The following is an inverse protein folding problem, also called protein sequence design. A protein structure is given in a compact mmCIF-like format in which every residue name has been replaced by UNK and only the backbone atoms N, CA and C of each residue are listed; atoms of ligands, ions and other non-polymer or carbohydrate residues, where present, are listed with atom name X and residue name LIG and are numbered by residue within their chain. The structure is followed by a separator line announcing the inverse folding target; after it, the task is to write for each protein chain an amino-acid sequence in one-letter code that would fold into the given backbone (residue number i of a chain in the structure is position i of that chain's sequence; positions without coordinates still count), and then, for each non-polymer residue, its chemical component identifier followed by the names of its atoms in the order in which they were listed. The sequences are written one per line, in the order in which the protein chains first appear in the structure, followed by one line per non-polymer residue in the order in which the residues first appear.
data_IF_947837241390
#
_entry.id   IF_947837241390
#
_cell.length_a   1.000
_cell.length_b   1.000
_cell.length_c   1.000
_cell.angle_alpha   90.00
_cell.angle_beta   90.00
_cell.angle_gamma   90.00
#
_symmetry.space_group_name_H-M   'P 1'
#
loop_
_entity.id
_entity.type
_entity.pdbx_description
1 polymer ?
2 non-polymer ?
3 non-polymer ?
4 non-polymer ?
5 non-polymer ?
6 water ?
#
# COMPACT_ATOMS: atom_id res chain seq x y z
N UNK A 22 -9.11 -22.74 1.49
CA UNK A 22 -8.09 -21.94 0.72
C UNK A 22 -7.53 -20.85 1.66
N UNK A 23 -6.38 -21.14 2.28
CA UNK A 23 -5.75 -20.25 3.26
C UNK A 23 -4.89 -19.06 2.64
N UNK A 24 -5.60 -18.05 2.14
CA UNK A 24 -5.06 -16.86 1.45
C UNK A 24 -4.33 -15.89 2.43
N UNK A 25 -3.20 -15.31 1.99
CA UNK A 25 -2.46 -14.34 2.83
C UNK A 25 -2.06 -13.11 2.00
N UNK A 26 -2.18 -11.89 2.56
CA UNK A 26 -1.67 -10.72 1.85
C UNK A 26 -0.33 -10.27 2.38
N UNK A 27 0.52 -9.81 1.44
CA UNK A 27 1.77 -9.13 1.81
C UNK A 27 1.84 -7.78 1.19
N UNK A 28 2.63 -6.86 1.75
CA UNK A 28 2.88 -5.60 1.05
C UNK A 28 4.30 -5.18 1.26
N UNK A 29 4.84 -4.41 0.31
CA UNK A 29 6.26 -4.14 0.39
C UNK A 29 6.57 -2.72 -0.09
N UNK A 30 7.63 -2.18 0.44
CA UNK A 30 8.05 -0.77 0.13
C UNK A 30 9.55 -0.69 -0.07
N UNK A 31 10.04 0.14 -0.98
CA UNK A 31 11.45 0.48 -0.89
C UNK A 31 11.57 1.86 -1.44
N UNK A 32 12.68 2.49 -1.16
CA UNK A 32 13.08 3.77 -1.77
C UNK A 32 14.61 3.81 -1.95
N UNK A 33 15.13 4.48 -3.02
CA UNK A 33 16.56 4.77 -3.21
C UNK A 33 16.80 6.14 -3.75
N UNK A 34 17.92 6.76 -3.35
CA UNK A 34 18.28 8.05 -3.90
C UNK A 34 18.85 7.85 -5.30
N UNK A 35 18.56 8.81 -6.17
CA UNK A 35 19.08 8.95 -7.52
C UNK A 35 20.16 10.01 -7.47
N UNK A 36 21.27 9.69 -8.13
CA UNK A 36 22.52 10.43 -8.15
C UNK A 36 23.13 10.28 -9.57
N UNK A 37 23.64 11.37 -10.10
CA UNK A 37 24.35 11.37 -11.40
C UNK A 37 25.40 10.27 -11.60
N UNK A 38 25.50 9.82 -12.85
CA UNK A 38 26.50 8.84 -13.28
C UNK A 38 26.19 7.36 -13.13
N UNK A 39 25.53 6.98 -12.02
CA UNK A 39 25.28 5.57 -11.73
C UNK A 39 24.17 4.94 -12.62
N UNK A 40 24.18 3.61 -12.76
CA UNK A 40 23.14 3.01 -13.62
C UNK A 40 21.71 2.96 -12.96
N UNK A 41 20.70 3.22 -13.75
CA UNK A 41 19.35 3.04 -13.28
C UNK A 41 18.84 1.65 -13.63
N UNK A 42 18.59 0.82 -12.62
CA UNK A 42 18.11 -0.57 -12.77
C UNK A 42 16.87 -0.71 -11.95
N UNK A 43 15.76 -1.07 -12.62
CA UNK A 43 14.45 -1.27 -11.97
C UNK A 43 13.75 -2.48 -12.56
N UNK A 44 13.40 -3.40 -11.66
CA UNK A 44 12.72 -4.61 -12.13
C UNK A 44 13.70 -5.50 -12.90
N UNK A 45 14.96 -5.40 -12.55
CA UNK A 45 16.10 -6.00 -13.30
C UNK A 45 16.37 -5.41 -14.68
N UNK A 46 15.61 -4.38 -15.11
CA UNK A 46 15.80 -3.70 -16.44
C UNK A 46 16.69 -2.45 -16.24
N UNK A 47 17.79 -2.41 -17.01
CA UNK A 47 18.71 -1.25 -16.97
C UNK A 47 18.05 -0.20 -17.87
N UNK A 48 17.81 0.99 -17.37
CA UNK A 48 17.15 2.05 -18.16
C UNK A 48 18.19 3.19 -18.44
N UNK A 49 18.57 3.41 -19.72
CA UNK A 49 19.48 4.52 -19.99
C UNK A 49 18.92 5.84 -19.47
N UNK A 50 19.74 6.54 -18.69
CA UNK A 50 19.29 7.76 -18.04
C UNK A 50 20.48 8.41 -17.40
N UNK A 51 20.44 9.74 -17.31
CA UNK A 51 21.59 10.49 -16.76
C UNK A 51 21.79 10.34 -15.23
N UNK A 52 20.79 9.79 -14.52
CA UNK A 52 20.97 9.45 -13.12
C UNK A 52 20.69 7.97 -12.88
N UNK A 53 20.95 7.50 -11.65
CA UNK A 53 21.05 6.09 -11.24
C UNK A 53 20.93 5.91 -9.71
N UNK A 54 20.59 4.67 -9.30
CA UNK A 54 20.17 4.40 -7.90
C UNK A 54 21.31 4.02 -7.00
N UNK A 55 21.52 4.81 -5.94
CA UNK A 55 22.44 4.42 -4.82
C UNK A 55 21.82 3.40 -3.80
N UNK A 56 22.69 2.48 -3.40
CA UNK A 56 22.40 1.50 -2.37
C UNK A 56 23.58 0.57 -2.39
N UNK A 57 23.61 -0.38 -1.46
CA UNK A 57 24.76 -1.28 -1.38
C UNK A 57 24.53 -2.62 -2.08
N UNK A 58 23.38 -2.72 -2.76
CA UNK A 58 23.08 -3.81 -3.69
C UNK A 58 23.33 -3.24 -5.06
N UNK A 59 22.57 -3.71 -6.04
CA UNK A 59 22.35 -2.88 -7.18
C UNK A 59 21.06 -2.07 -7.01
N UNK A 60 20.51 -1.98 -5.77
CA UNK A 60 19.51 -0.97 -5.34
C UNK A 60 18.21 -0.93 -6.16
N UNK A 61 17.78 -2.11 -6.61
CA UNK A 61 16.61 -2.28 -7.44
C UNK A 61 15.35 -2.16 -6.57
N UNK A 62 14.74 -0.98 -6.57
CA UNK A 62 13.63 -0.65 -5.63
C UNK A 62 12.44 -1.59 -5.80
N UNK A 63 12.21 -2.05 -7.04
CA UNK A 63 11.00 -2.73 -7.45
C UNK A 63 11.19 -4.13 -7.02
N UNK A 64 12.32 -4.76 -7.41
CA UNK A 64 12.62 -6.13 -6.92
C UNK A 64 12.54 -6.21 -5.38
N UNK A 65 13.09 -5.23 -4.68
CA UNK A 65 13.08 -5.32 -3.23
C UNK A 65 11.72 -5.19 -2.60
N UNK A 66 10.84 -4.38 -3.20
CA UNK A 66 9.56 -4.06 -2.54
C UNK A 66 8.79 -5.35 -2.74
N UNK A 67 8.94 -5.94 -3.95
CA UNK A 67 8.24 -7.26 -4.20
C UNK A 67 8.75 -8.36 -3.27
N UNK A 68 10.08 -8.36 -3.05
CA UNK A 68 10.71 -9.28 -2.11
C UNK A 68 10.09 -9.12 -0.71
N UNK A 69 10.06 -7.92 -0.18
CA UNK A 69 9.42 -7.73 1.15
C UNK A 69 7.95 -8.20 1.16
N UNK A 70 7.22 -7.93 0.05
CA UNK A 70 5.81 -8.26 -0.10
C UNK A 70 5.65 -9.73 0.06
N UNK A 71 6.60 -10.53 -0.48
CA UNK A 71 6.45 -11.96 -0.38
C UNK A 71 6.80 -12.44 1.05
N UNK A 72 7.88 -11.96 1.64
CA UNK A 72 8.27 -12.39 2.99
C UNK A 72 7.14 -12.01 3.94
N UNK A 73 6.55 -10.86 3.67
CA UNK A 73 5.41 -10.34 4.49
C UNK A 73 4.23 -11.30 4.53
N UNK A 74 3.74 -11.74 3.35
CA UNK A 74 2.58 -12.61 3.24
C UNK A 74 2.80 -13.96 3.88
N UNK A 75 4.04 -14.43 3.81
CA UNK A 75 4.50 -15.69 4.37
C UNK A 75 4.86 -15.59 5.84
N UNK A 76 4.68 -14.42 6.46
CA UNK A 76 5.15 -14.08 7.83
C UNK A 76 6.55 -14.56 8.16
N UNK A 77 7.49 -14.28 7.26
CA UNK A 77 8.86 -14.72 7.41
C UNK A 77 9.76 -13.47 7.68
N UNK A 78 9.14 -12.36 8.07
CA UNK A 78 9.94 -11.15 8.46
C UNK A 78 10.10 -10.22 7.24
N UNK A 79 11.33 -9.77 6.98
CA UNK A 79 11.65 -8.79 5.94
C UNK A 79 13.04 -9.15 5.31
N UNK A 80 13.41 -8.51 4.18
CA UNK A 80 14.67 -8.89 3.51
C UNK A 80 15.89 -8.88 4.48
N UNK A 81 15.84 -7.98 5.45
CA UNK A 81 16.93 -7.88 6.39
C UNK A 81 17.03 -9.08 7.34
N UNK A 82 15.92 -9.77 7.59
CA UNK A 82 15.95 -10.99 8.42
C UNK A 82 16.37 -12.22 7.64
N UNK A 83 16.65 -11.99 6.36
CA UNK A 83 17.01 -13.08 5.53
C UNK A 83 18.38 -12.92 4.98
N UNK A 84 18.87 -11.66 4.86
CA UNK A 84 19.88 -11.35 3.83
C UNK A 84 20.97 -10.36 4.25
N UNK A 93 27.63 -11.02 -2.27
CA UNK A 93 27.72 -10.83 -3.70
C UNK A 93 26.46 -11.32 -4.40
N UNK A 94 25.30 -10.97 -3.86
CA UNK A 94 24.05 -11.40 -4.48
C UNK A 94 23.27 -10.18 -4.95
N UNK A 95 23.01 -10.09 -6.27
CA UNK A 95 22.15 -9.00 -6.84
C UNK A 95 20.68 -9.07 -6.33
N UNK A 96 19.85 -8.12 -6.76
CA UNK A 96 18.44 -8.23 -6.38
C UNK A 96 17.63 -9.36 -7.03
N UNK A 97 17.96 -9.81 -8.26
CA UNK A 97 17.29 -11.03 -8.82
C UNK A 97 17.59 -12.29 -8.02
N UNK A 98 18.84 -12.44 -7.53
CA UNK A 98 19.23 -13.62 -6.80
C UNK A 98 18.42 -13.65 -5.48
N UNK A 99 18.34 -12.51 -4.83
CA UNK A 99 17.51 -12.32 -3.62
C UNK A 99 16.03 -12.62 -3.85
N UNK A 100 15.46 -12.12 -4.95
CA UNK A 100 14.05 -12.43 -5.30
C UNK A 100 13.82 -13.92 -5.47
N UNK A 101 14.67 -14.60 -6.26
CA UNK A 101 14.55 -16.05 -6.39
C UNK A 101 14.72 -16.80 -5.07
N UNK A 102 15.67 -16.40 -4.23
CA UNK A 102 15.84 -17.06 -2.94
C UNK A 102 14.62 -16.79 -2.08
N UNK A 103 14.12 -15.57 -2.14
CA UNK A 103 12.85 -15.27 -1.46
C UNK A 103 11.80 -16.31 -1.86
N UNK A 104 11.56 -16.47 -3.19
CA UNK A 104 10.60 -17.44 -3.72
C UNK A 104 10.84 -18.86 -3.23
N UNK A 105 12.11 -19.28 -3.16
CA UNK A 105 12.46 -20.62 -2.66
C UNK A 105 12.01 -20.78 -1.21
N UNK A 106 12.30 -19.77 -0.38
CA UNK A 106 11.89 -19.82 1.04
C UNK A 106 10.37 -19.80 1.21
N UNK A 107 9.70 -18.91 0.46
CA UNK A 107 8.23 -18.89 0.48
C UNK A 107 7.62 -20.29 0.11
N UNK A 108 8.12 -20.93 -0.96
CA UNK A 108 7.63 -22.26 -1.38
C UNK A 108 7.89 -23.35 -0.34
N UNK A 109 9.07 -23.28 0.28
CA UNK A 109 9.46 -24.25 1.34
C UNK A 109 8.67 -24.06 2.66
N UNK A 110 8.17 -22.86 2.90
CA UNK A 110 7.26 -22.68 4.03
C UNK A 110 5.85 -23.10 3.75
N UNK A 111 5.62 -23.69 2.57
CA UNK A 111 4.31 -24.27 2.20
C UNK A 111 3.39 -23.32 1.46
N UNK A 112 3.97 -22.25 0.93
CA UNK A 112 3.16 -21.35 0.11
C UNK A 112 3.26 -21.43 -1.40
N UNK A 113 2.13 -21.06 -2.00
CA UNK A 113 2.00 -20.89 -3.43
C UNK A 113 1.63 -19.38 -3.77
N UNK A 114 2.21 -18.83 -4.82
CA UNK A 114 1.93 -17.43 -5.14
C UNK A 114 0.75 -17.23 -6.09
N UNK A 115 -0.33 -16.55 -5.64
CA UNK A 115 -1.41 -16.14 -6.55
C UNK A 115 -1.00 -15.10 -7.56
N UNK A 116 -0.37 -13.98 -7.11
CA UNK A 116 -0.04 -12.89 -8.03
C UNK A 116 0.74 -11.84 -7.37
N UNK A 117 1.22 -10.90 -8.18
CA UNK A 117 2.02 -9.77 -7.73
C UNK A 117 1.51 -8.57 -8.51
N UNK A 118 1.36 -7.42 -7.81
CA UNK A 118 1.09 -6.10 -8.38
C UNK A 118 1.99 -5.09 -7.71
N UNK A 119 2.37 -4.07 -8.47
CA UNK A 119 3.34 -3.14 -7.93
C UNK A 119 3.20 -1.82 -8.63
N UNK A 120 3.77 -0.75 -8.01
CA UNK A 120 3.93 0.57 -8.62
C UNK A 120 5.32 1.11 -8.37
N UNK A 121 5.87 1.79 -9.38
CA UNK A 121 7.13 2.48 -9.26
C UNK A 121 6.82 3.91 -9.50
N UNK A 122 7.23 4.75 -8.54
CA UNK A 122 7.08 6.22 -8.66
C UNK A 122 8.39 6.79 -9.03
N UNK A 123 8.42 7.27 -10.23
CA UNK A 123 9.58 7.92 -10.76
C UNK A 123 9.10 9.06 -11.59
N UNK A 124 9.67 10.25 -11.36
CA UNK A 124 9.22 11.44 -12.11
C UNK A 124 9.66 11.34 -13.56
N UNK A 125 10.84 10.72 -13.74
CA UNK A 125 11.41 10.47 -15.08
C UNK A 125 12.41 9.36 -14.84
N UNK A 126 12.79 8.62 -15.89
CA UNK A 126 12.34 8.64 -17.29
C UNK A 126 11.05 7.85 -17.47
N UNK A 127 10.49 7.85 -18.71
CA UNK A 127 9.32 7.03 -18.98
C UNK A 127 9.75 5.59 -18.81
N UNK A 128 8.93 4.84 -18.09
CA UNK A 128 9.16 3.39 -17.80
C UNK A 128 8.33 2.48 -18.69
N UNK A 129 7.23 3.03 -19.25
CA UNK A 129 6.34 2.18 -20.03
C UNK A 129 7.03 1.21 -21.07
N UNK A 130 7.94 1.67 -21.90
CA UNK A 130 8.40 0.61 -22.80
C UNK A 130 9.38 -0.39 -22.17
N UNK A 131 9.61 -0.28 -20.85
CA UNK A 131 10.49 -1.14 -20.09
C UNK A 131 9.72 -2.13 -19.22
N UNK A 132 8.43 -1.87 -19.06
CA UNK A 132 7.58 -2.57 -18.12
C UNK A 132 7.41 -4.04 -18.48
N UNK A 133 7.27 -4.36 -19.77
CA UNK A 133 7.22 -5.78 -20.13
C UNK A 133 8.52 -6.53 -19.78
N UNK A 134 9.66 -5.84 -19.73
CA UNK A 134 10.95 -6.54 -19.43
C UNK A 134 11.01 -6.85 -17.94
N UNK A 135 10.42 -5.94 -17.15
CA UNK A 135 10.44 -6.11 -15.69
C UNK A 135 9.53 -7.30 -15.37
N UNK A 136 8.33 -7.30 -15.95
CA UNK A 136 7.34 -8.34 -15.71
C UNK A 136 7.92 -9.70 -16.07
N UNK A 137 8.62 -9.74 -17.20
CA UNK A 137 9.30 -10.98 -17.56
C UNK A 137 10.35 -11.43 -16.55
N UNK A 138 11.24 -10.53 -16.10
CA UNK A 138 12.27 -10.85 -15.02
C UNK A 138 11.59 -11.34 -13.73
N UNK A 139 10.52 -10.66 -13.30
CA UNK A 139 9.82 -11.08 -12.09
C UNK A 139 9.10 -12.43 -12.31
N UNK A 140 8.36 -12.59 -13.40
CA UNK A 140 7.64 -13.87 -13.57
C UNK A 140 8.63 -15.04 -13.55
N UNK A 141 9.70 -14.98 -14.35
CA UNK A 141 10.79 -16.01 -14.27
C UNK A 141 11.29 -16.16 -12.81
N UNK A 142 11.53 -15.07 -12.10
CA UNK A 142 12.15 -15.26 -10.78
C UNK A 142 11.20 -15.89 -9.75
N UNK A 143 9.89 -15.71 -9.95
CA UNK A 143 8.88 -16.24 -9.04
C UNK A 143 8.30 -17.54 -9.56
N UNK A 144 8.78 -17.95 -10.74
CA UNK A 144 8.21 -19.08 -11.51
C UNK A 144 6.73 -18.89 -11.80
N UNK A 145 6.32 -17.73 -12.30
CA UNK A 145 4.88 -17.46 -12.49
C UNK A 145 4.68 -17.19 -13.95
N UNK A 146 3.47 -17.49 -14.51
CA UNK A 146 3.20 -16.98 -15.83
C UNK A 146 3.11 -15.48 -15.82
N UNK A 147 3.31 -14.88 -16.99
CA UNK A 147 3.26 -13.44 -17.16
C UNK A 147 1.96 -12.80 -16.68
N UNK A 148 0.88 -13.57 -16.73
CA UNK A 148 -0.48 -13.05 -16.47
C UNK A 148 -0.74 -12.92 -14.98
N UNK A 149 0.20 -13.40 -14.17
CA UNK A 149 0.11 -13.13 -12.76
C UNK A 149 1.06 -12.07 -12.19
N UNK A 150 1.70 -11.32 -13.07
CA UNK A 150 2.66 -10.29 -12.67
C UNK A 150 2.27 -8.99 -13.28
N UNK A 151 2.09 -7.95 -12.46
CA UNK A 151 1.82 -6.61 -13.02
C UNK A 151 2.76 -5.56 -12.45
N UNK A 152 3.15 -4.59 -13.28
CA UNK A 152 4.02 -3.51 -12.84
C UNK A 152 3.43 -2.24 -13.40
N UNK A 153 3.23 -1.26 -12.50
CA UNK A 153 2.69 0.05 -12.95
C UNK A 153 3.65 1.19 -12.61
N UNK A 154 3.57 2.29 -13.34
CA UNK A 154 4.49 3.45 -13.21
C UNK A 154 3.80 4.75 -12.94
N UNK A 155 4.22 5.52 -11.93
CA UNK A 155 3.62 6.86 -11.71
C UNK A 155 4.66 7.98 -11.62
N UNK A 156 4.39 9.18 -12.08
CA UNK A 156 5.19 10.33 -11.61
C UNK A 156 4.71 10.78 -10.19
N UNK A 157 5.40 11.72 -9.56
CA UNK A 157 4.88 12.32 -8.30
C UNK A 157 4.44 13.78 -8.52
N UNK A 158 4.08 14.12 -9.76
CA UNK A 158 3.59 15.50 -10.09
C UNK A 158 4.56 16.62 -9.61
N UNK A 159 5.89 16.29 -9.60
CA UNK A 159 6.96 17.22 -9.25
C UNK A 159 6.90 17.57 -7.78
N UNK A 160 6.24 16.75 -6.99
CA UNK A 160 6.17 17.01 -5.54
C UNK A 160 7.21 16.19 -4.75
N UNK A 161 7.89 16.81 -3.79
CA UNK A 161 8.74 16.13 -2.79
C UNK A 161 10.02 15.59 -3.42
N UNK A 162 10.86 14.91 -2.67
CA UNK A 162 12.10 14.33 -3.31
C UNK A 162 11.82 13.41 -4.50
N UNK A 163 10.67 12.76 -4.51
CA UNK A 163 10.29 11.91 -5.65
C UNK A 163 10.09 12.82 -6.89
N UNK A 164 9.34 13.90 -6.67
CA UNK A 164 9.01 14.82 -7.76
C UNK A 164 10.19 15.58 -8.33
N UNK A 165 11.17 15.82 -7.50
CA UNK A 165 12.40 16.56 -7.88
C UNK A 165 13.38 15.61 -8.51
N UNK A 166 13.02 14.32 -8.59
CA UNK A 166 13.98 13.37 -9.17
C UNK A 166 15.12 12.98 -8.24
N UNK A 167 14.97 13.15 -6.93
CA UNK A 167 16.10 12.83 -6.06
C UNK A 167 15.96 11.43 -5.44
N UNK A 168 14.85 10.78 -5.75
CA UNK A 168 14.71 9.40 -5.35
C UNK A 168 13.71 8.75 -6.25
N UNK A 169 13.63 7.42 -6.14
CA UNK A 169 12.55 6.60 -6.74
C UNK A 169 12.03 5.67 -5.65
N UNK A 170 10.73 5.37 -5.74
CA UNK A 170 10.01 4.54 -4.80
C UNK A 170 9.36 3.34 -5.52
N UNK A 171 9.21 2.19 -4.87
CA UNK A 171 8.35 1.13 -5.41
C UNK A 171 7.40 0.67 -4.31
N UNK A 172 6.18 0.27 -4.71
CA UNK A 172 5.25 -0.29 -3.71
C UNK A 172 4.91 -1.60 -4.26
N UNK A 173 4.62 -2.58 -3.40
CA UNK A 173 4.21 -3.81 -4.06
C UNK A 173 3.15 -4.48 -3.19
N UNK A 174 2.35 -5.37 -3.81
CA UNK A 174 1.38 -6.24 -3.07
C UNK A 174 1.47 -7.63 -3.62
N UNK A 175 1.38 -8.63 -2.73
CA UNK A 175 1.34 -9.98 -3.17
C UNK A 175 0.37 -10.88 -2.44
N UNK A 176 -0.15 -11.87 -3.15
CA UNK A 176 -1.16 -12.74 -2.54
C UNK A 176 -0.66 -14.14 -2.54
N UNK A 177 -0.69 -14.80 -1.38
CA UNK A 177 -0.16 -16.12 -1.25
C UNK A 177 -1.28 -17.06 -0.81
N UNK A 178 -1.16 -18.35 -1.10
CA UNK A 178 -2.05 -19.41 -0.49
C UNK A 178 -1.16 -20.43 0.24
N UNK A 179 -1.44 -20.64 1.54
CA UNK A 179 -0.73 -21.65 2.37
C UNK A 179 -1.44 -22.96 2.17
N UNK A 180 -0.70 -23.93 1.66
CA UNK A 180 -1.20 -25.26 1.34
C UNK A 180 -0.99 -26.18 2.54
N UNK A 181 -2.07 -26.78 3.07
CA UNK A 181 -3.44 -26.47 2.67
C UNK A 181 -4.18 -27.59 1.96
N UNK A 182 -4.38 -27.40 0.65
CA UNK A 182 -5.10 -28.35 -0.20
C UNK A 182 -4.83 -28.18 -1.69
N UNK B 22 -15.61 -18.59 -0.37
CA UNK B 22 -14.82 -17.77 0.60
C UNK B 22 -14.91 -16.31 0.18
N UNK B 23 -15.65 -15.52 0.96
CA UNK B 23 -15.87 -14.13 0.62
C UNK B 23 -14.73 -13.28 1.21
N UNK B 24 -13.58 -13.34 0.55
CA UNK B 24 -12.39 -12.60 0.97
C UNK B 24 -12.43 -11.08 0.68
N UNK B 25 -11.90 -10.29 1.64
CA UNK B 25 -11.77 -8.81 1.52
C UNK B 25 -10.38 -8.27 1.87
N UNK B 26 -9.90 -7.26 1.11
CA UNK B 26 -8.66 -6.58 1.50
C UNK B 26 -8.87 -5.24 2.15
N UNK B 27 -7.97 -4.95 3.10
CA UNK B 27 -7.94 -3.69 3.88
C UNK B 27 -6.56 -3.13 3.82
N UNK B 28 -6.43 -1.81 3.72
CA UNK B 28 -5.08 -1.23 3.72
C UNK B 28 -5.11 -0.03 4.61
N UNK B 29 -4.02 0.24 5.29
CA UNK B 29 -4.03 1.38 6.21
C UNK B 29 -2.77 2.19 6.26
N UNK B 30 -2.87 3.45 6.67
CA UNK B 30 -1.70 4.37 6.72
C UNK B 30 -1.71 5.18 7.98
N UNK B 31 -0.54 5.41 8.56
CA UNK B 31 -0.42 6.51 9.55
C UNK B 31 0.95 7.20 9.48
N UNK B 32 1.03 8.39 10.06
CA UNK B 32 2.27 9.11 10.19
C UNK B 32 2.19 9.91 11.49
N UNK B 33 3.28 10.01 12.24
CA UNK B 33 3.39 10.94 13.37
C UNK B 33 4.73 11.65 13.35
N UNK B 34 4.76 12.85 13.93
CA UNK B 34 6.00 13.61 14.10
C UNK B 34 6.85 13.07 15.25
N UNK B 35 8.15 13.01 15.03
CA UNK B 35 9.10 12.70 16.05
C UNK B 35 9.60 13.98 16.71
N UNK B 36 9.59 14.00 18.06
CA UNK B 36 10.04 15.13 18.90
C UNK B 36 10.71 14.72 20.26
N UNK B 37 11.64 15.54 20.73
CA UNK B 37 12.11 15.50 22.13
C UNK B 37 10.93 15.66 23.08
N UNK B 38 10.94 14.92 24.19
CA UNK B 38 9.88 15.04 25.23
C UNK B 38 8.71 14.09 25.06
N UNK B 39 8.92 13.05 24.25
CA UNK B 39 7.95 11.99 24.08
C UNK B 39 8.66 10.63 24.02
N UNK B 40 8.02 9.59 24.58
CA UNK B 40 8.59 8.26 24.43
C UNK B 40 8.26 7.68 23.05
N UNK B 41 9.11 6.81 22.52
CA UNK B 41 8.86 6.21 21.20
C UNK B 41 8.12 4.88 21.39
N UNK B 42 6.86 4.78 20.95
CA UNK B 42 6.06 3.57 21.09
C UNK B 42 5.52 3.08 19.72
N UNK B 43 6.02 1.91 19.30
CA UNK B 43 5.64 1.39 18.02
C UNK B 43 5.15 -0.06 18.19
N UNK B 44 3.93 -0.33 17.74
CA UNK B 44 3.46 -1.73 17.86
C UNK B 44 3.26 -2.14 19.31
N UNK B 45 2.96 -1.15 20.16
CA UNK B 45 2.97 -1.15 21.64
C UNK B 45 4.31 -1.41 22.36
N UNK B 46 5.46 -1.52 21.65
CA UNK B 46 6.81 -1.61 22.26
C UNK B 46 7.44 -0.21 22.46
N UNK B 47 7.84 0.09 23.70
CA UNK B 47 8.56 1.29 23.97
C UNK B 47 10.01 1.08 23.56
N UNK B 48 10.54 1.95 22.70
CA UNK B 48 11.87 1.75 22.13
C UNK B 48 12.72 2.89 22.68
N UNK B 49 13.71 2.57 23.54
CA UNK B 49 14.46 3.68 24.11
C UNK B 49 15.14 4.50 22.97
N UNK B 50 15.11 5.83 23.10
CA UNK B 50 15.41 6.77 22.01
C UNK B 50 15.19 8.19 22.54
N UNK B 51 16.08 9.11 22.12
CA UNK B 51 16.04 10.51 22.55
C UNK B 51 14.82 11.24 21.93
N UNK B 52 14.21 10.63 20.93
CA UNK B 52 12.93 11.20 20.44
C UNK B 52 11.73 10.21 20.44
N UNK B 53 10.49 10.72 20.36
CA UNK B 53 9.22 9.95 20.40
C UNK B 53 8.06 10.70 19.74
N UNK B 54 6.91 10.05 19.67
CA UNK B 54 5.86 10.36 18.70
C UNK B 54 4.88 11.26 19.35
N UNK B 55 4.25 12.09 18.53
CA UNK B 55 3.33 13.16 18.95
C UNK B 55 1.97 12.80 18.38
N UNK B 56 0.93 12.87 19.22
CA UNK B 56 -0.44 12.72 18.73
C UNK B 56 -1.51 12.61 19.80
N UNK B 59 -1.66 8.52 22.19
CA UNK B 59 -0.44 7.73 22.47
C UNK B 59 0.45 7.48 21.23
N UNK B 60 -0.12 7.78 20.05
CA UNK B 60 0.57 7.98 18.77
C UNK B 60 1.30 6.79 18.17
N UNK B 61 0.80 5.59 18.43
CA UNK B 61 1.41 4.38 17.92
C UNK B 61 1.04 4.20 16.43
N UNK B 62 1.94 4.58 15.54
CA UNK B 62 1.67 4.63 14.10
C UNK B 62 1.30 3.20 13.47
N UNK B 63 2.00 2.19 13.97
CA UNK B 63 1.86 0.83 13.53
C UNK B 63 0.48 0.28 13.94
N UNK B 64 0.14 0.40 15.23
CA UNK B 64 -1.18 -0.07 15.67
C UNK B 64 -2.30 0.68 14.91
N UNK B 65 -2.15 1.98 14.71
CA UNK B 65 -3.24 2.73 14.01
C UNK B 65 -3.41 2.34 12.57
N UNK B 66 -2.29 2.09 11.88
CA UNK B 66 -2.32 1.71 10.48
C UNK B 66 -3.06 0.36 10.35
N UNK B 67 -2.70 -0.58 11.23
CA UNK B 67 -3.31 -1.92 11.19
C UNK B 67 -4.85 -1.84 11.48
N UNK B 68 -5.16 -1.06 12.48
CA UNK B 68 -6.57 -0.82 12.80
C UNK B 68 -7.39 -0.28 11.61
N UNK B 69 -6.93 0.77 10.93
CA UNK B 69 -7.55 1.25 9.65
C UNK B 69 -7.69 0.19 8.54
N UNK B 70 -6.67 -0.66 8.36
CA UNK B 70 -6.66 -1.72 7.43
C UNK B 70 -7.74 -2.80 7.70
N UNK B 71 -7.98 -3.11 8.97
CA UNK B 71 -9.04 -4.04 9.35
C UNK B 71 -10.42 -3.33 9.16
N UNK B 72 -10.57 -2.03 9.57
CA UNK B 72 -11.92 -1.34 9.36
C UNK B 72 -12.17 -1.27 7.87
N UNK B 73 -11.08 -1.06 7.13
CA UNK B 73 -11.16 -0.96 5.69
C UNK B 73 -11.63 -2.24 5.00
N UNK B 74 -11.02 -3.35 5.36
CA UNK B 74 -11.38 -4.67 4.78
C UNK B 74 -12.83 -5.08 5.11
N UNK B 75 -13.25 -4.67 6.30
CA UNK B 75 -14.61 -4.87 6.79
C UNK B 75 -15.66 -3.86 6.31
N UNK B 76 -15.25 -2.90 5.47
CA UNK B 76 -16.08 -1.74 5.08
C UNK B 76 -16.77 -1.01 6.21
N UNK B 77 -16.03 -0.71 7.29
CA UNK B 77 -16.62 -0.06 8.45
C UNK B 77 -16.06 1.38 8.61
N UNK B 78 -15.55 1.93 7.53
CA UNK B 78 -15.01 3.31 7.56
C UNK B 78 -13.57 3.35 8.03
N UNK B 79 -13.28 4.14 9.08
CA UNK B 79 -11.92 4.33 9.58
C UNK B 79 -11.91 4.62 11.08
N UNK B 80 -10.71 4.79 11.64
CA UNK B 80 -10.51 5.13 13.06
C UNK B 80 -11.43 6.26 13.59
N UNK B 81 -11.40 7.38 12.89
CA UNK B 81 -12.07 8.62 13.30
C UNK B 81 -13.55 8.40 13.37
N UNK B 82 -14.05 7.50 12.52
CA UNK B 82 -15.47 7.22 12.52
C UNK B 82 -15.87 6.39 13.73
N UNK B 83 -14.90 5.75 14.40
CA UNK B 83 -15.22 4.90 15.55
C UNK B 83 -14.89 5.49 16.88
N UNK B 84 -13.80 6.26 16.92
CA UNK B 84 -13.15 6.61 18.17
C UNK B 84 -12.88 8.13 18.27
N UNK B 85 -13.68 8.83 19.09
CA UNK B 85 -13.47 10.26 19.37
C UNK B 85 -12.81 10.48 20.73
N UNK B 93 -9.77 8.15 27.05
CA UNK B 93 -8.47 8.03 27.68
C UNK B 93 -7.73 6.85 27.06
N UNK B 94 -8.46 6.06 26.26
CA UNK B 94 -8.04 4.72 25.78
C UNK B 94 -6.82 4.73 24.85
N UNK B 95 -5.96 3.70 25.00
CA UNK B 95 -4.69 3.67 24.23
C UNK B 95 -4.82 2.99 22.81
N UNK B 96 -3.71 2.91 22.07
CA UNK B 96 -3.79 2.28 20.76
C UNK B 96 -4.09 0.76 20.81
N UNK B 97 -3.53 0.01 21.77
CA UNK B 97 -3.90 -1.41 21.97
C UNK B 97 -5.40 -1.62 22.30
N UNK B 98 -5.97 -0.76 23.16
CA UNK B 98 -7.39 -0.87 23.52
C UNK B 98 -8.17 -0.64 22.23
N UNK B 99 -7.76 0.37 21.48
CA UNK B 99 -8.41 0.62 20.22
C UNK B 99 -8.32 -0.56 19.27
N UNK B 100 -7.18 -1.25 19.24
CA UNK B 100 -6.97 -2.32 18.25
C UNK B 100 -7.86 -3.48 18.61
N UNK B 101 -7.87 -3.85 19.88
CA UNK B 101 -8.82 -4.83 20.42
C UNK B 101 -10.32 -4.46 20.21
N UNK B 102 -10.71 -3.20 20.38
CA UNK B 102 -12.11 -2.78 20.07
C UNK B 102 -12.40 -2.94 18.60
N UNK B 103 -11.45 -2.53 17.73
CA UNK B 103 -11.57 -2.78 16.27
C UNK B 103 -11.82 -4.29 16.01
N UNK B 104 -10.95 -5.16 16.51
CA UNK B 104 -11.11 -6.62 16.36
C UNK B 104 -12.52 -7.16 16.69
N UNK B 105 -13.03 -6.70 17.83
CA UNK B 105 -14.33 -7.07 18.31
C UNK B 105 -15.41 -6.52 17.33
N UNK B 106 -15.28 -5.31 16.81
CA UNK B 106 -16.24 -4.78 15.84
C UNK B 106 -16.12 -5.49 14.51
N UNK B 107 -14.89 -5.85 14.10
CA UNK B 107 -14.71 -6.58 12.85
C UNK B 107 -15.36 -8.01 12.99
N UNK B 108 -15.06 -8.72 14.08
CA UNK B 108 -15.70 -10.01 14.36
C UNK B 108 -17.25 -9.91 14.46
N UNK B 109 -17.77 -8.93 15.21
CA UNK B 109 -19.23 -8.71 15.32
C UNK B 109 -19.89 -8.54 13.95
N UNK B 110 -19.25 -7.79 13.05
CA UNK B 110 -19.74 -7.64 11.66
C UNK B 110 -19.64 -8.92 10.84
N UNK B 111 -19.16 -10.00 11.46
CA UNK B 111 -19.19 -11.32 10.86
C UNK B 111 -17.93 -11.71 10.10
N UNK B 112 -16.81 -11.05 10.40
CA UNK B 112 -15.63 -11.32 9.62
C UNK B 112 -14.67 -12.12 10.41
N UNK B 113 -13.87 -12.92 9.72
CA UNK B 113 -12.71 -13.59 10.30
C UNK B 113 -11.41 -12.96 9.73
N UNK B 114 -10.30 -12.97 10.48
CA UNK B 114 -9.04 -12.40 10.00
C UNK B 114 -8.11 -13.46 9.50
N UNK B 115 -7.71 -13.42 8.22
CA UNK B 115 -6.66 -14.32 7.69
C UNK B 115 -5.24 -13.99 8.20
N UNK B 116 -4.83 -12.70 8.06
CA UNK B 116 -3.50 -12.28 8.33
C UNK B 116 -3.30 -10.80 8.19
N UNK B 117 -2.26 -10.27 8.81
CA UNK B 117 -1.84 -8.85 8.69
C UNK B 117 -0.40 -8.77 8.18
N UNK B 118 -0.05 -7.75 7.38
CA UNK B 118 1.36 -7.49 7.13
C UNK B 118 1.52 -6.02 7.23
N UNK B 119 2.69 -5.58 7.64
CA UNK B 119 2.90 -4.11 7.85
C UNK B 119 4.33 -3.74 7.56
N UNK B 120 4.54 -2.45 7.29
CA UNK B 120 5.82 -1.84 7.24
C UNK B 120 5.89 -0.53 8.06
N UNK B 121 6.97 -0.43 8.83
CA UNK B 121 7.21 0.79 9.58
C UNK B 121 8.42 1.47 8.96
N UNK B 122 8.27 2.76 8.65
CA UNK B 122 9.41 3.47 7.98
C UNK B 122 9.93 4.40 8.96
N UNK B 123 11.16 4.14 9.42
CA UNK B 123 11.80 4.85 10.55
C UNK B 123 13.31 4.94 10.25
N UNK B 124 13.87 6.14 10.10
CA UNK B 124 15.27 6.23 9.68
C UNK B 124 16.17 5.62 10.78
N UNK B 125 15.69 5.81 12.02
CA UNK B 125 16.35 5.32 13.20
C UNK B 125 15.23 5.36 14.30
N UNK B 126 15.38 4.61 15.41
CA UNK B 126 16.45 3.62 15.63
C UNK B 126 16.19 2.32 14.90
N UNK B 127 17.12 1.37 15.09
CA UNK B 127 16.92 0.01 14.65
C UNK B 127 15.69 -0.58 15.37
N UNK B 128 14.71 -1.09 14.60
CA UNK B 128 13.49 -1.74 15.13
C UNK B 128 13.61 -3.25 15.16
N UNK B 129 14.55 -3.80 14.37
CA UNK B 129 14.65 -5.26 14.27
C UNK B 129 14.54 -6.05 15.64
N UNK B 130 15.32 -5.65 16.67
CA UNK B 130 15.20 -6.49 17.87
C UNK B 130 13.91 -6.25 18.65
N UNK B 131 13.06 -5.33 18.21
CA UNK B 131 11.78 -5.08 18.89
C UNK B 131 10.56 -5.64 18.15
N UNK B 132 10.79 -6.16 16.95
CA UNK B 132 9.78 -6.57 15.99
C UNK B 132 8.99 -7.78 16.56
N UNK B 133 9.65 -8.70 17.23
CA UNK B 133 8.86 -9.84 17.68
C UNK B 133 7.98 -9.48 18.86
N UNK B 134 8.39 -8.49 19.67
CA UNK B 134 7.53 -7.97 20.72
C UNK B 134 6.35 -7.27 20.07
N UNK B 135 6.58 -6.57 18.95
CA UNK B 135 5.42 -6.01 18.24
C UNK B 135 4.44 -7.06 17.73
N UNK B 136 4.95 -8.05 17.05
CA UNK B 136 4.06 -9.12 16.57
C UNK B 136 3.27 -9.78 17.69
N UNK B 137 3.88 -10.03 18.82
CA UNK B 137 3.17 -10.69 19.92
C UNK B 137 1.97 -9.84 20.42
N UNK B 138 2.19 -8.56 20.44
CA UNK B 138 1.24 -7.60 20.95
C UNK B 138 0.07 -7.51 19.96
N UNK B 139 0.37 -7.54 18.67
CA UNK B 139 -0.62 -7.42 17.60
C UNK B 139 -1.46 -8.74 17.53
N UNK B 140 -0.77 -9.86 17.49
CA UNK B 140 -1.47 -11.17 17.54
C UNK B 140 -2.36 -11.34 18.73
N UNK B 141 -1.87 -11.07 19.95
CA UNK B 141 -2.80 -11.14 21.09
C UNK B 141 -4.03 -10.25 20.85
N UNK B 142 -3.85 -9.02 20.43
CA UNK B 142 -4.95 -8.06 20.38
C UNK B 142 -5.99 -8.45 19.32
N UNK B 143 -5.54 -9.20 18.31
CA UNK B 143 -6.39 -9.68 17.22
C UNK B 143 -6.85 -11.13 17.38
N UNK B 144 -6.42 -11.81 18.44
CA UNK B 144 -6.86 -13.23 18.62
C UNK B 144 -6.25 -14.08 17.50
N UNK B 145 -5.04 -13.75 17.01
CA UNK B 145 -4.36 -14.59 16.00
C UNK B 145 -3.12 -15.33 16.54
N UNK B 146 -2.76 -16.51 15.97
CA UNK B 146 -1.36 -16.92 16.18
C UNK B 146 -0.35 -15.95 15.54
N UNK B 147 0.91 -16.06 15.96
CA UNK B 147 1.97 -15.19 15.53
C UNK B 147 2.25 -15.39 14.04
N UNK B 148 2.03 -16.61 13.56
CA UNK B 148 2.29 -16.94 12.17
C UNK B 148 1.34 -16.26 11.16
N UNK B 149 0.29 -15.60 11.65
CA UNK B 149 -0.53 -14.78 10.73
C UNK B 149 -0.28 -13.25 10.86
N UNK B 150 0.75 -12.90 11.60
CA UNK B 150 1.15 -11.50 11.83
C UNK B 150 2.57 -11.29 11.34
N UNK B 151 2.73 -10.29 10.47
CA UNK B 151 4.05 -9.80 10.11
C UNK B 151 4.25 -8.30 10.27
N UNK B 152 5.40 -7.93 10.78
CA UNK B 152 5.84 -6.52 10.77
C UNK B 152 7.23 -6.37 10.12
N UNK B 153 7.37 -5.35 9.25
CA UNK B 153 8.63 -5.10 8.57
C UNK B 153 9.15 -3.69 8.88
N UNK B 154 10.46 -3.48 8.86
CA UNK B 154 10.98 -2.10 9.10
C UNK B 154 11.86 -1.60 7.96
N UNK B 155 11.79 -0.28 7.67
CA UNK B 155 12.58 0.29 6.58
C UNK B 155 13.15 1.67 7.00
N UNK B 156 14.34 2.01 6.54
CA UNK B 156 14.74 3.42 6.56
C UNK B 156 14.08 4.09 5.33
N UNK B 157 14.24 5.40 5.20
CA UNK B 157 13.83 6.12 3.99
C UNK B 157 15.05 6.60 3.22
N UNK B 158 16.18 5.94 3.41
CA UNK B 158 17.41 6.34 2.73
C UNK B 158 17.79 7.81 2.88
N UNK B 159 17.47 8.41 4.04
CA UNK B 159 17.70 9.81 4.36
C UNK B 159 16.86 10.80 3.56
N UNK B 160 15.88 10.32 2.84
CA UNK B 160 15.08 11.23 1.99
C UNK B 160 13.84 11.74 2.72
N UNK B 161 13.45 13.00 2.52
CA UNK B 161 12.19 13.52 3.03
C UNK B 161 12.18 13.63 4.51
N UNK B 162 11.06 14.11 5.06
CA UNK B 162 10.92 14.22 6.52
C UNK B 162 11.17 12.88 7.26
N UNK B 163 10.77 11.78 6.64
CA UNK B 163 11.04 10.45 7.20
C UNK B 163 12.60 10.23 7.29
N UNK B 164 13.31 10.56 6.21
CA UNK B 164 14.76 10.22 6.16
C UNK B 164 15.50 11.19 7.08
N UNK B 165 14.89 12.34 7.36
CA UNK B 165 15.54 13.33 8.25
C UNK B 165 15.19 13.10 9.73
N UNK B 166 14.50 11.98 10.06
CA UNK B 166 14.12 11.80 11.45
C UNK B 166 13.00 12.64 12.00
N UNK B 167 12.23 13.30 11.13
CA UNK B 167 11.15 14.21 11.58
C UNK B 167 9.77 13.63 11.78
N UNK B 168 9.65 12.39 11.30
CA UNK B 168 8.45 11.63 11.38
C UNK B 168 8.74 10.20 11.21
N UNK B 169 7.74 9.41 11.58
CA UNK B 169 7.73 7.96 11.37
C UNK B 169 6.41 7.57 10.69
N UNK B 170 6.49 6.66 9.72
CA UNK B 170 5.32 6.19 8.91
C UNK B 170 5.09 4.72 9.22
N UNK B 171 3.86 4.30 9.15
CA UNK B 171 3.52 2.84 9.06
C UNK B 171 2.50 2.59 7.96
N UNK B 172 2.61 1.40 7.36
CA UNK B 172 1.72 0.98 6.27
C UNK B 172 1.24 -0.37 6.70
N UNK B 173 -0.03 -0.72 6.43
CA UNK B 173 -0.52 -2.08 6.82
C UNK B 173 -1.38 -2.62 5.74
N UNK B 174 -1.46 -3.98 5.69
CA UNK B 174 -2.40 -4.60 4.82
C UNK B 174 -3.06 -5.75 5.60
N UNK B 175 -4.38 -5.87 5.50
CA UNK B 175 -5.16 -6.97 6.13
C UNK B 175 -6.10 -7.68 5.19
N UNK B 176 -6.21 -9.01 5.39
CA UNK B 176 -7.11 -9.88 4.63
C UNK B 176 -8.13 -10.48 5.58
N UNK B 177 -9.41 -10.21 5.30
CA UNK B 177 -10.55 -10.69 6.06
C UNK B 177 -11.30 -11.71 5.28
N UNK B 178 -12.12 -12.49 6.00
CA UNK B 178 -13.12 -13.37 5.33
C UNK B 178 -14.51 -13.19 5.95
N UNK B 179 -15.48 -12.75 5.13
CA UNK B 179 -16.86 -12.55 5.58
C UNK B 179 -17.53 -13.91 5.61
N UNK B 180 -17.90 -14.35 6.80
CA UNK B 180 -18.56 -15.64 7.04
C UNK B 180 -20.07 -15.45 6.80
N UNK B 181 -20.67 -16.26 5.92
CA UNK B 181 -20.01 -17.34 5.19
C UNK B 181 -19.82 -18.63 6.00
N UNK B 182 -20.60 -18.78 7.09
CA UNK B 182 -20.46 -19.91 8.04
C UNK B 182 -21.04 -21.23 7.57
N UNK C 22 -11.06 -20.59 -5.65
CA UNK C 22 -11.29 -19.33 -6.41
C UNK C 22 -9.97 -18.65 -6.70
N UNK C 23 -9.75 -18.28 -7.96
CA UNK C 23 -8.47 -17.72 -8.36
C UNK C 23 -8.37 -16.22 -8.01
N UNK C 24 -8.00 -15.93 -6.75
CA UNK C 24 -8.05 -14.59 -6.17
C UNK C 24 -6.80 -13.77 -6.58
N UNK C 25 -7.02 -12.48 -6.87
CA UNK C 25 -5.91 -11.56 -7.27
C UNK C 25 -5.90 -10.22 -6.50
N UNK C 26 -4.71 -9.80 -6.07
CA UNK C 26 -4.50 -8.49 -5.40
C UNK C 26 -4.08 -7.43 -6.38
N UNK C 27 -4.69 -6.24 -6.26
CA UNK C 27 -4.18 -5.02 -6.92
C UNK C 27 -3.97 -3.91 -5.96
N UNK C 28 -3.08 -2.93 -6.28
CA UNK C 28 -2.81 -1.80 -5.40
C UNK C 28 -2.54 -0.58 -6.26
N UNK C 29 -2.89 0.57 -5.73
CA UNK C 29 -2.71 1.72 -6.63
C UNK C 29 -2.44 2.99 -5.89
N UNK C 30 -1.90 3.95 -6.61
CA UNK C 30 -1.35 5.19 -6.01
C UNK C 30 -1.65 6.34 -6.95
N UNK C 31 -2.04 7.47 -6.42
CA UNK C 31 -1.96 8.72 -7.26
C UNK C 31 -1.65 9.93 -6.41
N UNK C 32 -1.19 11.04 -7.02
CA UNK C 32 -1.04 12.26 -6.30
C UNK C 32 -1.35 13.36 -7.27
N UNK C 33 -1.85 14.48 -6.76
CA UNK C 33 -2.01 15.71 -7.56
C UNK C 33 -1.65 16.93 -6.72
N UNK C 34 -1.12 18.01 -7.33
CA UNK C 34 -0.88 19.28 -6.65
C UNK C 34 -2.18 20.03 -6.40
N UNK C 35 -2.23 20.73 -5.29
CA UNK C 35 -3.38 21.55 -4.92
C UNK C 35 -2.97 22.94 -5.17
N UNK C 36 -3.78 23.62 -5.97
CA UNK C 36 -3.58 25.06 -6.24
C UNK C 36 -4.86 25.94 -6.06
N UNK C 37 -4.64 27.19 -5.67
CA UNK C 37 -5.68 28.24 -5.54
C UNK C 37 -6.70 28.25 -6.70
N UNK C 38 -7.96 28.54 -6.34
CA UNK C 38 -9.11 28.60 -7.29
C UNK C 38 -9.13 27.59 -8.43
N UNK C 39 -9.28 26.31 -8.06
CA UNK C 39 -9.62 25.23 -9.00
C UNK C 39 -10.52 24.29 -8.19
N UNK C 40 -11.37 23.51 -8.85
CA UNK C 40 -12.24 22.76 -7.95
C UNK C 40 -11.56 21.54 -7.34
N UNK C 41 -11.86 21.30 -6.07
CA UNK C 41 -11.45 20.06 -5.38
C UNK C 41 -12.44 18.91 -5.63
N UNK C 42 -12.09 17.93 -6.45
CA UNK C 42 -12.93 16.73 -6.71
C UNK C 42 -12.24 15.47 -6.22
N UNK C 43 -12.89 14.82 -5.25
CA UNK C 43 -12.30 13.63 -4.76
C UNK C 43 -13.33 12.49 -4.73
N UNK C 44 -13.00 11.41 -5.41
CA UNK C 44 -13.93 10.29 -5.41
C UNK C 44 -15.22 10.71 -6.14
N UNK C 45 -15.13 11.72 -7.00
CA UNK C 45 -16.26 12.20 -7.81
C UNK C 45 -17.09 13.17 -6.96
N UNK C 46 -16.74 13.37 -5.70
CA UNK C 46 -17.41 14.37 -4.86
C UNK C 46 -16.73 15.76 -5.00
N UNK C 47 -17.49 16.82 -5.31
CA UNK C 47 -16.88 18.17 -5.33
C UNK C 47 -16.90 18.66 -3.90
N UNK C 48 -15.78 19.09 -3.38
CA UNK C 48 -15.69 19.56 -2.01
C UNK C 48 -15.34 21.05 -2.03
N UNK C 49 -16.29 21.93 -1.65
CA UNK C 49 -16.00 23.34 -1.54
C UNK C 49 -14.70 23.63 -0.76
N UNK C 50 -13.77 24.36 -1.36
CA UNK C 50 -12.45 24.56 -0.77
C UNK C 50 -11.79 25.60 -1.67
N UNK C 51 -10.90 26.39 -1.08
CA UNK C 51 -10.23 27.46 -1.82
C UNK C 51 -9.09 26.99 -2.71
N UNK C 52 -8.61 25.76 -2.50
CA UNK C 52 -7.73 25.12 -3.49
C UNK C 52 -8.44 23.93 -4.15
N UNK C 53 -7.85 23.38 -5.23
CA UNK C 53 -8.34 22.28 -6.06
C UNK C 53 -7.21 21.62 -6.86
N UNK C 54 -7.50 20.48 -7.48
CA UNK C 54 -6.45 19.52 -7.94
C UNK C 54 -6.09 19.69 -9.39
N UNK C 55 -4.78 19.80 -9.64
CA UNK C 55 -4.24 20.05 -10.99
C UNK C 55 -3.86 18.73 -11.70
N UNK C 56 -4.45 18.49 -12.87
CA UNK C 56 -4.04 17.38 -13.72
C UNK C 56 -4.64 17.56 -15.07
N UNK C 57 -4.32 16.65 -16.00
CA UNK C 57 -4.88 16.68 -17.37
C UNK C 57 -6.32 16.19 -17.46
N UNK C 58 -6.80 15.46 -16.45
CA UNK C 58 -8.20 15.02 -16.29
C UNK C 58 -8.94 16.08 -15.43
N UNK C 59 -10.00 15.63 -14.73
CA UNK C 59 -10.56 16.36 -13.60
C UNK C 59 -9.72 16.11 -12.33
N UNK C 60 -8.52 15.51 -12.49
CA UNK C 60 -7.52 15.21 -11.43
C UNK C 60 -7.99 14.45 -10.18
N UNK C 61 -8.99 13.58 -10.38
CA UNK C 61 -9.58 12.83 -9.28
C UNK C 61 -8.59 11.78 -8.69
N UNK C 62 -7.80 12.19 -7.69
CA UNK C 62 -6.70 11.35 -7.14
C UNK C 62 -7.26 9.96 -6.63
N UNK C 63 -8.48 9.90 -6.07
CA UNK C 63 -9.04 8.65 -5.48
C UNK C 63 -9.53 7.69 -6.56
N UNK C 64 -10.35 8.18 -7.49
CA UNK C 64 -10.79 7.35 -8.54
C UNK C 64 -9.56 6.82 -9.36
N UNK C 65 -8.53 7.63 -9.57
CA UNK C 65 -7.38 7.09 -10.40
C UNK C 65 -6.65 5.98 -9.64
N UNK C 66 -6.51 6.14 -8.33
CA UNK C 66 -5.73 5.15 -7.58
C UNK C 66 -6.52 3.84 -7.57
N UNK C 67 -7.84 3.95 -7.38
CA UNK C 67 -8.74 2.71 -7.55
C UNK C 67 -8.72 2.07 -8.98
N UNK C 68 -8.80 2.89 -10.01
CA UNK C 68 -8.63 2.45 -11.40
C UNK C 68 -7.29 1.74 -11.58
N UNK C 69 -6.19 2.30 -11.12
CA UNK C 69 -4.90 1.51 -11.13
C UNK C 69 -4.89 0.17 -10.38
N UNK C 70 -5.43 0.13 -9.12
CA UNK C 70 -5.60 -1.10 -8.33
C UNK C 70 -6.44 -2.21 -9.01
N UNK C 71 -7.44 -1.83 -9.79
CA UNK C 71 -8.23 -2.80 -10.56
C UNK C 71 -7.47 -3.31 -11.77
N UNK C 72 -6.81 -2.45 -12.52
CA UNK C 72 -5.99 -2.88 -13.70
C UNK C 72 -4.83 -3.74 -13.22
N UNK C 73 -4.29 -3.40 -12.08
CA UNK C 73 -3.17 -4.17 -11.51
C UNK C 73 -3.56 -5.58 -11.03
N UNK C 74 -4.71 -5.70 -10.36
CA UNK C 74 -5.18 -7.04 -9.96
C UNK C 74 -5.51 -7.93 -11.15
N UNK C 75 -5.93 -7.29 -12.23
CA UNK C 75 -6.30 -7.97 -13.47
C UNK C 75 -5.12 -8.21 -14.43
N UNK C 76 -3.96 -7.74 -14.02
CA UNK C 76 -2.72 -7.74 -14.83
C UNK C 76 -2.93 -7.11 -16.20
N UNK C 77 -3.61 -5.97 -16.21
CA UNK C 77 -3.88 -5.25 -17.45
C UNK C 77 -3.07 -3.97 -17.60
N UNK C 78 -1.99 -3.87 -16.85
CA UNK C 78 -1.17 -2.66 -16.93
C UNK C 78 -1.59 -1.55 -15.96
N UNK C 79 -1.63 -0.30 -16.47
CA UNK C 79 -1.97 0.85 -15.67
C UNK C 79 -2.80 1.85 -16.51
N UNK C 80 -3.31 2.93 -15.89
CA UNK C 80 -4.22 3.81 -16.64
C UNK C 80 -3.60 4.31 -17.93
N UNK C 81 -2.30 4.61 -17.86
CA UNK C 81 -1.59 5.15 -19.03
C UNK C 81 -1.63 4.20 -20.20
N UNK C 82 -1.68 2.91 -19.92
CA UNK C 82 -1.66 1.92 -20.98
C UNK C 82 -3.01 1.92 -21.63
N UNK C 83 -3.96 2.56 -20.96
CA UNK C 83 -5.33 2.58 -21.44
C UNK C 83 -5.78 3.92 -21.94
N UNK C 84 -5.51 4.98 -21.17
CA UNK C 84 -6.10 6.30 -21.41
C UNK C 84 -5.00 7.37 -21.44
N UNK C 85 -4.83 8.05 -22.57
CA UNK C 85 -3.70 8.98 -22.73
C UNK C 85 -4.07 10.45 -23.02
N UNK C 86 -4.39 10.73 -24.28
CA UNK C 86 -4.51 12.10 -24.81
C UNK C 86 -5.71 12.25 -25.75
N UNK C 95 -14.52 12.21 -17.77
CA UNK C 95 -14.00 12.57 -16.49
C UNK C 95 -13.29 11.33 -15.84
N UNK C 96 -13.13 11.32 -14.53
CA UNK C 96 -12.49 10.12 -13.95
C UNK C 96 -13.48 8.96 -13.64
N UNK C 97 -14.78 9.24 -13.45
CA UNK C 97 -15.81 8.21 -13.39
C UNK C 97 -15.99 7.47 -14.73
N UNK C 98 -15.99 8.17 -15.87
CA UNK C 98 -16.06 7.47 -17.17
C UNK C 98 -14.89 6.46 -17.21
N UNK C 99 -13.71 6.94 -16.93
CA UNK C 99 -12.53 6.05 -16.86
C UNK C 99 -12.70 4.88 -15.90
N UNK C 100 -13.27 5.14 -14.73
CA UNK C 100 -13.44 4.07 -13.71
C UNK C 100 -14.38 3.02 -14.28
N UNK C 101 -15.50 3.47 -14.89
CA UNK C 101 -16.45 2.53 -15.49
C UNK C 101 -15.83 1.76 -16.66
N UNK C 102 -15.12 2.41 -17.57
CA UNK C 102 -14.44 1.66 -18.63
C UNK C 102 -13.42 0.64 -18.08
N UNK C 103 -12.68 1.04 -17.04
CA UNK C 103 -11.81 0.09 -16.32
C UNK C 103 -12.61 -1.17 -15.90
N UNK C 104 -13.75 -1.00 -15.20
CA UNK C 104 -14.59 -2.12 -14.72
C UNK C 104 -15.07 -3.01 -15.85
N UNK C 105 -15.39 -2.40 -16.98
CA UNK C 105 -15.82 -3.14 -18.13
C UNK C 105 -14.65 -3.91 -18.72
N UNK C 106 -13.45 -3.30 -18.78
CA UNK C 106 -12.26 -4.06 -19.27
C UNK C 106 -11.91 -5.18 -18.29
N UNK C 107 -12.11 -4.95 -17.00
CA UNK C 107 -11.76 -5.99 -16.00
C UNK C 107 -12.75 -7.18 -16.11
N UNK C 108 -14.03 -6.86 -16.36
CA UNK C 108 -15.05 -7.90 -16.47
C UNK C 108 -14.88 -8.77 -17.74
N UNK C 109 -14.59 -8.14 -18.87
CA UNK C 109 -14.29 -8.78 -20.16
C UNK C 109 -13.01 -9.67 -20.13
N UNK C 110 -12.05 -9.35 -19.25
CA UNK C 110 -10.83 -10.17 -19.04
C UNK C 110 -11.13 -11.33 -18.13
N UNK C 111 -12.37 -11.36 -17.63
CA UNK C 111 -12.94 -12.50 -16.91
C UNK C 111 -12.93 -12.42 -15.39
N UNK C 112 -12.87 -11.22 -14.82
CA UNK C 112 -12.72 -11.08 -13.35
C UNK C 112 -13.99 -10.54 -12.78
N UNK C 113 -14.30 -10.91 -11.54
CA UNK C 113 -15.32 -10.20 -10.76
C UNK C 113 -14.62 -9.52 -9.54
N UNK C 114 -15.22 -8.43 -9.09
CA UNK C 114 -14.59 -7.67 -8.00
C UNK C 114 -15.07 -8.08 -6.61
N UNK C 115 -14.19 -8.51 -5.70
CA UNK C 115 -14.55 -8.68 -4.25
C UNK C 115 -14.87 -7.43 -3.47
N UNK C 116 -13.92 -6.47 -3.48
CA UNK C 116 -14.00 -5.27 -2.64
C UNK C 116 -12.89 -4.31 -3.00
N UNK C 117 -13.07 -3.07 -2.62
CA UNK C 117 -12.11 -1.99 -2.70
C UNK C 117 -11.95 -1.34 -1.32
N UNK C 118 -10.70 -1.05 -0.93
CA UNK C 118 -10.44 -0.19 0.22
C UNK C 118 -9.46 0.88 -0.25
N UNK C 119 -9.51 2.02 0.40
CA UNK C 119 -8.67 3.11 -0.02
C UNK C 119 -8.48 4.09 1.12
N UNK C 120 -7.45 4.95 0.94
CA UNK C 120 -7.13 6.03 1.85
C UNK C 120 -6.82 7.26 1.00
N UNK C 121 -7.44 8.37 1.35
CA UNK C 121 -7.02 9.66 0.84
C UNK C 121 -6.25 10.42 1.87
N UNK C 122 -5.09 10.97 1.50
CA UNK C 122 -4.29 11.84 2.44
C UNK C 122 -4.39 13.32 2.15
N UNK C 123 -5.05 14.09 3.02
CA UNK C 123 -5.29 15.54 2.79
C UNK C 123 -5.24 16.19 4.09
N UNK C 124 -4.45 17.24 4.23
CA UNK C 124 -4.24 17.82 5.51
C UNK C 124 -5.55 18.54 5.82
N UNK C 125 -6.17 19.03 4.76
CA UNK C 125 -7.51 19.57 4.85
C UNK C 125 -8.02 19.68 3.40
N UNK C 126 -9.34 19.89 3.23
CA UNK C 126 -10.36 20.09 4.25
C UNK C 126 -10.78 18.80 4.86
N UNK C 127 -11.70 18.87 5.83
CA UNK C 127 -12.25 17.66 6.44
C UNK C 127 -13.08 16.90 5.41
N UNK C 128 -12.78 15.60 5.21
CA UNK C 128 -13.39 14.82 4.17
C UNK C 128 -14.49 13.90 4.71
N UNK C 129 -14.53 13.67 6.01
CA UNK C 129 -15.48 12.69 6.56
C UNK C 129 -16.99 12.91 6.07
N UNK C 130 -17.47 14.14 5.97
CA UNK C 130 -18.89 14.26 5.62
C UNK C 130 -19.12 14.01 4.15
N UNK C 131 -18.03 13.87 3.38
CA UNK C 131 -18.08 13.55 1.99
C UNK C 131 -17.91 12.09 1.55
N UNK C 132 -17.40 11.29 2.47
CA UNK C 132 -16.97 9.91 2.21
C UNK C 132 -18.11 9.04 1.74
N UNK C 133 -19.31 9.23 2.30
CA UNK C 133 -20.41 8.40 1.87
C UNK C 133 -20.84 8.63 0.41
N UNK C 134 -20.69 9.88 -0.10
CA UNK C 134 -20.99 10.25 -1.48
C UNK C 134 -19.90 9.59 -2.32
N UNK C 135 -18.65 9.56 -1.80
CA UNK C 135 -17.57 8.94 -2.64
C UNK C 135 -17.87 7.46 -2.81
N UNK C 136 -18.24 6.80 -1.71
CA UNK C 136 -18.55 5.35 -1.76
C UNK C 136 -19.66 5.00 -2.73
N UNK C 137 -20.77 5.76 -2.66
CA UNK C 137 -21.82 5.61 -3.61
C UNK C 137 -21.33 5.75 -5.04
N UNK C 138 -20.48 6.75 -5.33
CA UNK C 138 -20.05 6.95 -6.68
C UNK C 138 -19.23 5.74 -7.13
N UNK C 139 -18.35 5.27 -6.26
CA UNK C 139 -17.45 4.22 -6.65
C UNK C 139 -18.26 2.92 -6.81
N UNK C 140 -19.18 2.66 -5.87
CA UNK C 140 -19.95 1.43 -5.97
C UNK C 140 -20.81 1.38 -7.25
N UNK C 141 -21.52 2.47 -7.57
CA UNK C 141 -22.30 2.50 -8.84
C UNK C 141 -21.35 2.10 -9.95
N UNK C 142 -20.26 2.83 -10.14
CA UNK C 142 -19.30 2.70 -11.24
C UNK C 142 -18.64 1.35 -11.35
N UNK C 143 -18.53 0.62 -10.25
CA UNK C 143 -17.96 -0.73 -10.30
C UNK C 143 -19.00 -1.81 -10.25
N UNK C 144 -20.30 -1.43 -10.23
CA UNK C 144 -21.41 -2.44 -10.18
C UNK C 144 -21.37 -3.24 -8.88
N UNK C 145 -20.95 -2.59 -7.79
CA UNK C 145 -20.83 -3.25 -6.48
C UNK C 145 -21.84 -2.74 -5.45
N UNK C 146 -22.24 -3.56 -4.46
CA UNK C 146 -22.96 -2.88 -3.37
C UNK C 146 -22.02 -1.99 -2.56
N UNK C 147 -22.61 -1.06 -1.81
CA UNK C 147 -21.89 -0.17 -0.90
C UNK C 147 -20.97 -0.93 0.06
N UNK C 148 -21.40 -2.10 0.54
CA UNK C 148 -20.69 -2.83 1.59
C UNK C 148 -19.38 -3.46 1.11
N UNK C 149 -19.10 -3.39 -0.18
CA UNK C 149 -17.85 -3.85 -0.72
C UNK C 149 -16.98 -2.65 -1.12
N UNK C 150 -17.37 -1.47 -0.70
CA UNK C 150 -16.53 -0.23 -0.96
C UNK C 150 -16.21 0.57 0.32
N UNK C 151 -14.92 0.80 0.56
CA UNK C 151 -14.52 1.62 1.72
C UNK C 151 -13.55 2.75 1.31
N UNK C 152 -13.73 3.90 1.93
CA UNK C 152 -12.83 5.01 1.74
C UNK C 152 -12.48 5.53 3.09
N UNK C 153 -11.17 5.74 3.30
CA UNK C 153 -10.73 6.30 4.60
C UNK C 153 -10.04 7.63 4.41
N UNK C 154 -10.06 8.53 5.37
CA UNK C 154 -9.35 9.83 5.26
C UNK C 154 -8.25 9.94 6.30
N UNK C 155 -7.13 10.61 5.96
CA UNK C 155 -6.06 10.87 6.88
C UNK C 155 -5.43 12.25 6.68
N UNK C 156 -5.07 12.91 7.76
CA UNK C 156 -4.06 13.97 7.58
C UNK C 156 -2.61 13.41 7.46
N UNK C 157 -1.68 14.29 7.13
CA UNK C 157 -0.25 13.91 7.21
C UNK C 157 0.49 14.64 8.37
N UNK C 158 -0.25 15.11 9.38
CA UNK C 158 0.33 15.61 10.63
C UNK C 158 1.28 16.74 10.39
N UNK C 159 0.92 17.55 9.38
CA UNK C 159 1.65 18.74 8.87
C UNK C 159 3.05 18.37 8.30
N UNK C 160 3.28 17.13 7.95
CA UNK C 160 4.66 16.84 7.44
C UNK C 160 4.68 16.79 5.93
N UNK C 161 5.77 17.25 5.29
CA UNK C 161 5.97 17.20 3.83
C UNK C 161 5.02 18.03 2.98
N UNK C 162 5.12 17.91 1.66
CA UNK C 162 4.20 18.64 0.81
C UNK C 162 2.76 18.32 1.12
N UNK C 163 2.43 17.06 1.47
CA UNK C 163 1.05 16.71 1.91
C UNK C 163 0.57 17.49 3.17
N UNK C 164 1.44 17.58 4.17
CA UNK C 164 1.02 18.20 5.39
C UNK C 164 1.04 19.71 5.23
N UNK C 165 1.83 20.22 4.27
CA UNK C 165 1.76 21.65 3.95
C UNK C 165 0.62 22.10 3.02
N UNK C 166 -0.26 21.15 2.58
CA UNK C 166 -1.44 21.58 1.82
C UNK C 166 -1.13 21.78 0.37
N UNK C 167 0.00 21.25 -0.09
CA UNK C 167 0.45 21.43 -1.48
C UNK C 167 0.07 20.33 -2.48
N UNK C 168 -0.48 19.25 -1.94
CA UNK C 168 -0.80 18.08 -2.68
C UNK C 168 -1.79 17.25 -1.86
N UNK C 169 -2.44 16.35 -2.55
CA UNK C 169 -3.31 15.27 -1.98
C UNK C 169 -2.95 13.97 -2.66
N UNK C 170 -2.92 12.90 -1.84
CA UNK C 170 -2.51 11.55 -2.21
C UNK C 170 -3.70 10.59 -2.03
N UNK C 171 -3.83 9.60 -2.89
CA UNK C 171 -4.77 8.51 -2.57
C UNK C 171 -4.06 7.18 -2.65
N UNK C 172 -4.49 6.18 -1.86
CA UNK C 172 -3.91 4.84 -2.03
C UNK C 172 -5.10 3.91 -2.13
N UNK C 173 -5.02 2.88 -2.96
CA UNK C 173 -6.13 1.95 -3.00
C UNK C 173 -5.71 0.53 -2.98
N UNK C 174 -6.63 -0.27 -2.48
CA UNK C 174 -6.41 -1.66 -2.64
C UNK C 174 -7.66 -2.39 -3.15
N UNK C 175 -7.44 -3.33 -4.09
CA UNK C 175 -8.51 -4.12 -4.63
C UNK C 175 -8.27 -5.63 -4.72
N UNK C 176 -9.37 -6.39 -4.55
CA UNK C 176 -9.29 -7.86 -4.61
C UNK C 176 -10.23 -8.39 -5.72
N UNK C 177 -9.68 -9.12 -6.72
CA UNK C 177 -10.48 -9.65 -7.80
C UNK C 177 -10.52 -11.17 -7.74
N UNK C 178 -11.42 -11.75 -8.52
CA UNK C 178 -11.36 -13.20 -8.75
C UNK C 178 -11.60 -13.51 -10.22
N UNK C 179 -10.64 -14.29 -10.74
CA UNK C 179 -10.59 -14.70 -12.15
C UNK C 179 -11.49 -15.91 -12.23
N UNK C 180 -12.60 -15.76 -12.98
CA UNK C 180 -13.60 -16.84 -13.15
C UNK C 180 -13.14 -17.81 -14.24
N UNK C 181 -13.17 -19.11 -13.98
CA UNK C 181 -13.68 -19.65 -12.73
C UNK C 181 -15.14 -20.02 -12.86
N UNK C 182 -15.66 -19.93 -14.08
CA UNK C 182 -17.08 -20.20 -14.35
C UNK C 182 -17.76 -18.97 -14.90
#
# INVERSE_FOLDING_TARGET
MGSSHHHHHHSSGENLYFQGHMDVRIGQGYDVHQLVEGRPLIIGGVTIPYERGLLGHSDADVLLHAITDALFGAAALGDIGRHFSDTDAAFKGADSRVLLRACAERVKAAGFTIQNVDSTVIAQAPKLAPHIDGMRANIAADLGLPLERVNVKAKTNEKLGYLGRGEGIEAQAAALLVKQGG
MGSSHHHHHHSSGENLYFQGHMDVRIGQGYDVHQLVEGRPLIIGGVTIPYERGLLGHSDADVLLHAITDALFGAAALGDIGRHFSDTDAAFKGADSRVLLRACAERVKAAGFTIQNVDSTVIAQAPKLAPHIDGMRANIAADLGLPLERVNVKAKTNEKLGYLGRGEGIEAQAAALLVKQGG
MGSSHHHHHHSSGENLYFQGHMDVRIGQGYDVHQLVEGRPLIIGGVTIPYERGLLGHSDADVLLHAITDALFGAAALGDIGRHFSDTDAAFKGADSRVLLRACAERVKAAGFTIQNVDSTVIAQAPKLAPHIDGMRANIAADLGLPLERVNVKAKTNEKLGYLGRGEGIEAQAAALLVKQGG
#
